data_IF_266338830078
#
_entry.id   IF_266338830078
#
_cell.length_a   1.000
_cell.length_b   1.000
_cell.length_c   1.000
_cell.angle_alpha   90.00
_cell.angle_beta   90.00
_cell.angle_gamma   90.00
#
_symmetry.space_group_name_H-M   'P 1'
#
loop_
_entity.id
_entity.type
_entity.pdbx_description
1 polymer ?
#
# COMPACT_ATOMS: atom_id res chain seq x y z
N UNK A 1 7.42 -1.66 2.79
CA UNK A 1 6.39 -0.58 2.63
C UNK A 1 6.99 0.43 2.43
N UNK A 2 6.37 1.15 1.39
CA UNK A 2 6.87 2.89 1.07
C UNK A 2 5.86 3.72 1.33
N UNK A 3 6.46 4.65 1.90
CA UNK A 3 5.16 6.29 2.04
C UNK A 3 5.36 7.15 1.25
N UNK A 4 4.47 7.71 0.43
CA UNK A 4 4.55 8.78 -0.35
C UNK A 4 3.44 10.29 -0.02
N UNK A 5 4.11 10.85 1.09
CA UNK A 5 2.23 11.84 1.43
C UNK A 5 2.23 12.41 0.44
N UNK A 6 2.67 12.83 -0.34
CA UNK A 6 2.47 13.59 -1.97
C UNK A 6 1.22 12.78 -2.75
N UNK A 7 -0.15 12.62 -3.00
CA UNK A 7 -0.81 12.22 -3.32
C UNK A 7 -0.57 11.89 -5.29
N UNK A 8 0.19 13.01 -6.10
CA UNK A 8 0.28 13.03 -7.19
C UNK A 8 1.62 12.14 -6.61
N UNK A 9 2.90 11.98 -6.40
CA UNK A 9 3.92 11.17 -6.64
C UNK A 9 3.56 9.69 -6.11
N UNK A 10 2.42 9.69 -5.07
CA UNK A 10 1.86 8.09 -4.94
C UNK A 10 1.48 7.15 -6.08
N UNK A 11 0.32 8.56 -6.58
CA UNK A 11 0.10 8.11 -8.40
C UNK A 11 0.86 7.52 -9.06
N UNK A 12 1.89 8.33 -9.62
CA UNK A 12 2.94 7.89 -10.42
C UNK A 12 3.63 7.09 -9.78
N UNK A 13 4.09 6.56 -8.64
CA UNK A 13 4.75 5.60 -8.34
C UNK A 13 3.54 4.04 -8.36
N UNK A 14 2.62 4.45 -8.24
CA UNK A 14 1.40 3.44 -8.79
C UNK A 14 1.78 2.51 -10.12
N UNK A 15 1.33 3.92 -10.55
CA UNK A 15 1.44 3.66 -12.51
C UNK A 15 3.07 2.93 -13.30
N UNK A 16 4.08 3.28 -12.04
CA UNK A 16 5.54 2.14 -12.42
C UNK A 16 5.69 1.30 -12.31
N UNK A 17 4.96 0.75 -11.16
CA UNK A 17 4.96 -0.38 -10.83
C UNK A 17 3.70 -1.30 -11.43
N UNK A 18 2.60 -0.55 -12.10
CA UNK A 18 1.78 -1.41 -13.49
C UNK A 18 2.82 -1.45 -14.66
N UNK A 19 3.32 -0.38 -14.87
CA UNK A 19 4.11 -0.55 -15.95
C UNK A 19 5.62 -1.44 -16.11
N UNK A 20 5.98 -1.47 -14.68
CA UNK A 20 7.14 -2.39 -14.41
C UNK A 20 6.72 -4.15 -14.37
N UNK A 21 4.98 -3.94 -14.58
CA UNK A 21 4.84 -5.75 -14.77
C UNK A 21 4.28 -6.20 -13.67
N UNK A 22 4.35 -5.18 -12.53
CA UNK A 22 3.38 -5.81 -11.21
C UNK A 22 2.07 -5.79 -11.35
N UNK A 23 1.26 -6.67 -10.79
CA UNK A 23 -0.07 -6.74 -10.44
C UNK A 23 -0.51 -6.48 -9.00
N UNK A 24 -1.47 -5.30 -9.65
CA UNK A 24 -2.00 -4.69 -7.91
C UNK A 24 -3.22 -6.08 -7.59
N UNK A 25 -3.18 -6.28 -6.29
CA UNK A 25 -3.86 -7.43 -5.71
C UNK A 25 -4.56 -6.31 -4.29
N UNK A 26 -5.69 -6.90 -4.13
CA UNK A 26 -6.48 -6.52 -2.70
C UNK A 26 -5.32 -6.75 -1.55
N UNK A 27 -5.46 -5.54 -0.20
CA UNK A 27 -4.81 -5.96 0.65
C UNK A 27 -5.21 -6.93 1.33
N UNK A 28 -4.30 -7.47 2.41
CA UNK A 28 -5.04 -8.63 3.10
C UNK A 28 -6.07 -8.06 4.01
N UNK A 29 -6.20 -6.48 4.52
CA UNK A 29 -7.14 -5.90 5.54
C UNK A 29 -7.72 -5.04 4.35
N UNK A 30 -9.27 -5.02 3.85
CA UNK A 30 -9.57 -4.16 2.93
C UNK A 30 -9.55 -2.92 3.90
N UNK A 31 -9.76 -2.48 4.91
CA UNK A 31 -9.38 -0.90 5.34
C UNK A 31 -7.93 -0.54 5.29
N UNK A 32 -7.18 -1.03 4.54
CA UNK A 32 -5.98 -0.89 3.83
C UNK A 32 -6.10 -0.28 2.52
N UNK A 33 -7.28 -0.85 1.80
CA UNK A 33 -7.26 -0.30 0.59
C UNK A 33 -7.23 1.24 0.09
N UNK A 34 -7.96 1.86 0.87
CA UNK A 34 -8.62 3.28 1.01
C UNK A 34 -7.03 4.14 1.08
N UNK A 35 -6.20 3.78 1.60
CA UNK A 35 -4.85 4.83 1.32
C UNK A 35 -3.29 4.00 0.81
N UNK A 36 -3.46 2.78 0.58
CA UNK A 36 -2.47 2.12 0.17
C UNK A 36 -2.79 1.21 -0.58
N UNK A 37 -2.14 1.00 -1.29
CA UNK A 37 -1.76 0.09 -2.81
C UNK A 37 -0.84 -1.57 -3.00
N UNK A 38 -1.33 -2.34 -2.71
CA UNK A 38 -0.94 -3.60 -2.78
C UNK A 38 -0.64 -4.03 -4.04
N UNK A 39 1.14 -4.56 -4.71
CA UNK A 39 1.51 -5.27 -5.66
C UNK A 39 2.28 -6.34 -5.31
N UNK A 40 2.45 -7.15 -6.39
CA UNK A 40 2.77 -8.54 -6.73
C UNK A 40 3.45 -8.60 -7.88
N UNK A 41 5.17 -9.04 -7.78
CA UNK A 41 5.74 -9.23 -8.97
C UNK A 41 5.75 -10.67 -9.52
N UNK A 42 6.50 -11.18 -10.70
CA UNK A 42 6.20 -12.47 -11.02
C UNK A 42 6.76 -13.68 -10.34
N UNK A 43 7.63 -12.76 -9.55
CA UNK A 43 8.44 -14.26 -8.11
C UNK A 43 7.52 -14.26 -6.82
N UNK A 44 6.51 -13.16 -7.00
CA UNK A 44 5.37 -13.44 -5.50
C UNK A 44 5.82 -12.46 -4.69
N UNK A 45 6.67 -11.75 -4.83
CA UNK A 45 7.08 -10.78 -3.92
C UNK A 45 5.81 -9.41 -3.66
N UNK A 46 5.71 -8.95 -2.44
CA UNK A 46 4.72 -8.04 -2.03
C UNK A 46 5.58 -6.71 -2.04
N UNK A 47 5.09 -5.54 -2.74
CA UNK A 47 4.96 -4.22 -2.27
C UNK A 47 3.48 -3.69 -1.82
N UNK A 48 3.81 -2.86 -1.22
CA UNK A 48 2.92 -1.95 -0.62
C UNK A 48 3.34 -0.56 -0.58
N UNK A 49 2.81 0.58 -1.30
CA UNK A 49 2.73 1.87 -1.70
C UNK A 49 1.60 2.91 -0.78
N UNK A 50 1.92 3.63 0.44
CA UNK A 50 0.80 3.94 1.31
C UNK A 50 1.06 5.69 0.84
N UNK A 51 -0.19 6.24 0.49
CA UNK A 51 -0.04 7.35 0.62
C UNK A 51 -0.80 8.59 2.25
N UNK A 52 -1.11 8.13 2.77
CA UNK A 52 -1.33 7.99 3.99
C UNK A 52 -0.69 7.80 5.71
N UNK A 53 -0.46 7.63 5.89
CA UNK A 53 0.55 7.38 7.77
C UNK A 53 -0.94 6.78 8.47
N UNK A 54 -0.88 5.26 7.99
CA UNK A 54 -1.42 4.84 9.23
C UNK A 54 -1.30 4.72 10.95
N UNK A 55 -1.91 5.97 11.45
CA UNK A 55 -1.93 5.54 12.93
C UNK A 55 -2.60 3.95 13.13
N UNK A 56 -2.05 3.02 13.79
CA UNK A 56 -2.12 1.97 14.17
C UNK A 56 -3.48 2.40 15.61
N UNK A 57 -4.21 2.07 15.73
CA UNK A 57 -5.43 1.75 16.64
C UNK A 57 -4.63 1.78 18.00
N UNK A 58 -4.46 2.29 18.62
CA UNK A 58 -3.95 1.96 20.02
C UNK A 58 -5.08 0.83 20.70
N UNK A 59 -4.90 -0.52 20.95
CA UNK A 59 -5.47 -1.30 21.59
C UNK A 59 -6.13 -0.40 22.98
N UNK A 60 -7.32 -0.08 23.33
CA UNK A 60 -7.87 0.34 24.25
C UNK A 60 -6.87 -1.25 25.19
N UNK A 61 -5.90 -1.22 25.86
CA UNK A 61 -5.95 -2.07 27.16
C UNK A 61 -6.92 -1.80 28.67
N UNK A 62 -8.08 -2.38 28.11
CA UNK A 62 -9.07 -2.81 28.98
C UNK A 62 -7.94 -4.01 29.29
N UNK A 63 -7.73 -3.89 30.74
CA UNK A 63 -7.17 -5.60 31.62
C UNK A 63 -6.91 -5.29 32.47
#
# INVERSE_FOLDING_TARGET
>A
MLYYPQIAEWQEQCEKMLTAGFVAVSAFNPCWNVSSKTFVDHDGYRVVLQNRRITLFRHAATG
#
